data_IF_061123732078
#
_entry.id   IF_061123732078
#
_cell.length_a   1.000
_cell.length_b   1.000
_cell.length_c   1.000
_cell.angle_alpha   90.00
_cell.angle_beta   90.00
_cell.angle_gamma   90.00
#
_symmetry.space_group_name_H-M   'P 1'
#
loop_
_entity.id
_entity.type
_entity.pdbx_description
1 polymer ?
#
# COMPACT_ATOMS: atom_id res chain seq x y z
N UNK A 1 9.61 -43.42 22.72
CA UNK A 1 8.62 -43.51 21.29
C UNK A 1 7.34 -42.54 21.59
N UNK A 2 7.46 -41.13 21.28
CA UNK A 2 6.78 -40.33 21.70
C UNK A 2 5.43 -39.86 20.38
N UNK A 3 4.33 -39.79 20.59
CA UNK A 3 3.69 -39.75 19.86
C UNK A 3 3.18 -38.11 19.70
N UNK A 4 2.87 -37.23 18.48
CA UNK A 4 2.74 -36.16 18.64
C UNK A 4 1.75 -35.87 17.62
N UNK A 5 0.73 -35.65 18.42
CA UNK A 5 -0.38 -35.58 17.89
C UNK A 5 -0.73 -33.81 17.73
N UNK A 6 -0.29 -33.56 16.50
CA UNK A 6 -0.71 -33.00 15.92
C UNK A 6 -2.64 -32.37 15.78
N UNK A 7 -2.74 -31.49 16.41
CA UNK A 7 -4.27 -30.90 16.65
C UNK A 7 -4.46 -30.18 15.07
N UNK A 8 -5.48 -30.98 14.01
CA UNK A 8 -5.72 -29.74 12.96
C UNK A 8 -6.62 -29.19 13.66
N UNK A 9 -6.71 -27.77 13.07
CA UNK A 9 -7.82 -26.63 12.93
C UNK A 9 -9.12 -26.93 12.70
N UNK A 10 -9.93 -26.31 13.70
CA UNK A 10 -11.23 -27.47 13.13
C UNK A 10 -11.67 -26.76 11.93
N UNK A 11 -12.47 -27.76 10.84
CA UNK A 11 -13.12 -27.76 9.54
C UNK A 11 -14.30 -26.48 10.02
N UNK A 12 -14.70 -25.04 9.27
CA UNK A 12 -15.43 -24.68 9.09
C UNK A 12 -16.69 -25.14 8.55
N UNK A 13 -17.77 -25.51 9.48
CA UNK A 13 -19.08 -25.76 9.15
C UNK A 13 -20.10 -24.09 8.56
N UNK A 14 -20.15 -24.50 7.33
CA UNK A 14 -21.37 -23.71 6.90
C UNK A 14 -20.95 -23.61 5.32
N UNK A 15 -22.31 -22.79 4.92
CA UNK A 15 -22.08 -23.30 3.43
C UNK A 15 -20.67 -21.66 3.03
N UNK A 16 -20.13 -22.70 1.90
CA UNK A 16 -19.10 -22.07 1.22
C UNK A 16 -19.70 -21.32 0.20
N UNK A 17 -19.95 -19.97 0.12
CA UNK A 17 -20.12 -18.76 -0.91
C UNK A 17 -18.86 -18.86 -1.43
N UNK A 18 -18.70 -19.26 -2.77
CA UNK A 18 -17.47 -19.07 -3.69
C UNK A 18 -17.65 -17.11 -3.55
N UNK A 19 -16.35 -16.64 -2.86
CA UNK A 19 -16.87 -15.50 -3.24
C UNK A 19 -14.86 -14.90 -2.92
N UNK A 20 -14.53 -14.17 -3.70
CA UNK A 20 -13.43 -13.08 -3.96
C UNK A 20 -12.78 -13.57 -3.00
N UNK A 21 -11.64 -13.88 -2.70
CA UNK A 21 -10.70 -14.23 -1.79
C UNK A 21 -10.57 -12.52 -1.01
N UNK A 22 -11.16 -12.92 0.80
CA UNK A 22 -10.71 -11.11 0.89
C UNK A 22 -8.75 -10.74 0.96
N UNK A 23 -9.39 -9.80 0.59
CA UNK A 23 -7.52 -8.52 0.67
C UNK A 23 -6.96 -8.91 1.62
N UNK A 24 -6.19 -9.15 1.39
CA UNK A 24 -5.11 -10.22 3.14
C UNK A 24 -4.80 -8.32 4.10
N UNK A 25 -5.23 -8.30 5.46
CA UNK A 25 -4.82 -7.66 6.29
C UNK A 25 -3.54 -8.16 6.95
N UNK A 26 -2.47 -6.78 6.63
CA UNK A 26 -0.98 -7.29 7.64
C UNK A 26 -0.85 -6.29 8.62
N UNK A 27 -0.62 -6.40 9.62
CA UNK A 27 -0.58 -5.28 10.84
C UNK A 27 1.29 -5.13 10.55
N UNK A 28 1.80 -3.73 10.62
CA UNK A 28 3.12 -3.17 10.62
C UNK A 28 3.72 -2.68 12.16
N UNK A 29 4.03 -2.41 13.21
CA UNK A 29 4.69 -2.55 14.28
C UNK A 29 5.24 -1.41 13.55
N UNK A 30 4.80 0.15 13.55
CA UNK A 30 5.74 0.68 12.89
C UNK A 30 5.30 1.98 14.04
N UNK A 31 6.01 2.98 14.54
CA UNK A 31 5.54 4.45 15.28
C UNK A 31 4.72 4.83 13.99
N UNK A 32 3.53 6.08 14.58
CA UNK A 32 2.82 7.31 14.18
C UNK A 32 3.79 8.15 13.46
N UNK A 33 3.36 8.91 12.14
CA UNK A 33 4.21 9.52 11.74
C UNK A 33 4.33 11.33 12.52
N UNK A 34 4.61 12.15 12.54
CA UNK A 34 4.75 13.55 13.22
C UNK A 34 3.86 14.24 12.40
N UNK A 35 3.01 15.48 12.32
CA UNK A 35 2.25 15.99 12.20
C UNK A 35 2.52 16.43 10.96
N UNK A 36 1.61 16.74 10.20
CA UNK A 36 2.35 16.93 9.09
C UNK A 36 3.00 16.01 7.62
N UNK A 37 3.37 14.92 8.30
CA UNK A 37 3.99 13.94 7.87
C UNK A 37 3.54 12.81 6.94
N UNK A 38 3.54 12.67 5.97
CA UNK A 38 2.35 11.28 5.41
C UNK A 38 3.06 9.69 6.21
N UNK A 39 3.71 9.57 6.45
CA UNK A 39 4.45 8.56 6.95
C UNK A 39 5.73 8.53 7.96
N UNK A 40 5.80 7.85 8.84
CA UNK A 40 7.01 7.65 9.72
C UNK A 40 8.44 6.95 8.70
N UNK A 41 9.63 7.15 9.71
CA UNK A 41 10.93 6.65 8.66
C UNK A 41 10.86 4.98 8.56
N UNK A 42 10.05 4.34 9.29
CA UNK A 42 9.75 3.18 9.84
C UNK A 42 8.90 2.46 8.61
N UNK A 43 7.94 3.52 8.54
CA UNK A 43 6.91 2.70 7.00
C UNK A 43 7.84 2.55 6.06
N UNK A 44 8.32 4.09 5.62
CA UNK A 44 8.97 4.49 4.38
C UNK A 44 10.37 3.12 3.96
N UNK A 45 10.75 2.92 5.00
CA UNK A 45 11.59 2.03 4.83
C UNK A 45 10.99 0.66 4.22
N UNK A 46 10.01 -0.01 5.32
CA UNK A 46 9.37 -1.17 5.30
C UNK A 46 8.59 -1.04 3.73
N UNK A 47 8.24 -0.15 3.17
CA UNK A 47 7.23 0.10 2.22
C UNK A 47 8.48 -0.03 0.94
N UNK A 48 9.23 0.18 0.72
CA UNK A 48 10.51 0.75 -0.25
C UNK A 48 11.25 -1.10 -0.21
N UNK A 49 11.40 -1.40 0.83
CA UNK A 49 11.98 -2.98 1.00
C UNK A 49 11.35 -4.20 0.61
N UNK A 50 9.78 -3.80 1.07
CA UNK A 50 8.56 -5.02 0.89
C UNK A 50 8.11 -4.77 -0.90
N UNK A 51 7.87 -3.75 -1.31
CA UNK A 51 7.56 -3.65 -2.32
C UNK A 51 8.39 -3.41 -3.65
N UNK A 52 10.08 -3.25 -3.72
CA UNK A 52 10.56 -2.73 -4.72
C UNK A 52 11.72 -3.73 -4.76
N UNK A 53 12.59 -4.29 -5.72
CA UNK A 53 13.53 -4.57 -6.22
C UNK A 53 14.61 -3.68 -6.51
N UNK A 54 15.96 -3.96 -6.06
CA UNK A 54 17.34 -3.58 -6.57
C UNK A 54 17.05 -2.83 -7.61
N UNK A 55 17.58 -1.28 -8.20
CA UNK A 55 17.29 -0.38 -9.20
C UNK A 55 15.92 -0.36 -9.85
N UNK A 56 14.92 -0.73 -8.74
CA UNK A 56 13.87 -0.13 -8.92
C UNK A 56 13.35 1.43 -9.00
N UNK A 57 12.44 1.73 -9.44
CA UNK A 57 12.24 3.30 -9.57
C UNK A 57 11.15 3.31 -8.54
N UNK A 58 11.07 4.29 -7.80
CA UNK A 58 9.91 4.70 -6.76
C UNK A 58 9.55 6.24 -7.49
N UNK A 59 8.02 6.68 -7.29
CA UNK A 59 8.13 7.88 -7.58
C UNK A 59 7.29 7.99 -5.54
N UNK A 60 7.83 9.49 -5.23
CA UNK A 60 7.53 10.00 -3.91
C UNK A 60 6.75 10.93 -3.99
N UNK A 61 5.03 11.00 -3.68
CA UNK A 61 4.31 12.14 -3.82
C UNK A 61 4.15 12.41 -1.98
N UNK A 62 4.77 11.87 -1.13
CA UNK A 62 4.31 11.82 0.00
C UNK A 62 4.81 12.83 0.61
N UNK A 63 4.44 13.41 2.20
CA UNK A 63 4.97 14.76 2.57
C UNK A 63 5.71 14.29 3.35
N UNK A 64 6.88 14.51 3.61
CA UNK A 64 8.32 14.68 4.28
C UNK A 64 9.09 14.16 3.48
N UNK A 65 10.35 13.75 4.44
CA UNK A 65 11.47 13.23 3.93
C UNK A 65 11.78 11.62 3.83
N UNK A 66 11.13 10.76 4.36
CA UNK A 66 11.16 9.79 4.83
C UNK A 66 11.18 8.52 3.97
N UNK A 67 10.51 9.20 2.58
CA UNK A 67 10.27 7.43 1.75
C UNK A 67 11.93 7.75 0.82
N UNK A 68 12.21 9.43 0.58
CA UNK A 68 13.52 9.87 0.14
C UNK A 68 14.54 9.07 1.00
N UNK A 69 14.78 8.69 2.32
CA UNK A 69 15.91 8.62 2.92
C UNK A 69 15.39 6.63 2.70
N UNK A 70 14.42 6.28 3.10
CA UNK A 70 14.67 5.08 2.68
C UNK A 70 14.89 3.95 0.52
N UNK A 71 14.73 4.98 -0.18
CA UNK A 71 15.19 4.90 -0.91
C UNK A 71 16.45 4.80 -1.26
N UNK A 72 17.33 5.86 -0.89
CA UNK A 72 18.78 5.49 -0.61
C UNK A 72 19.62 4.87 -0.19
N UNK A 73 18.71 4.59 1.30
CA UNK A 73 19.40 3.84 2.05
C UNK A 73 18.98 1.58 1.43
N UNK A 74 18.26 1.57 0.81
CA UNK A 74 17.80 1.08 -0.24
C UNK A 74 18.64 0.79 -1.64
N UNK A 75 19.51 1.68 -2.22
CA UNK A 75 20.12 1.86 -3.28
C UNK A 75 18.94 1.70 -4.25
N UNK A 76 17.61 2.61 -4.43
CA UNK A 76 16.63 2.68 -5.60
C UNK A 76 17.08 3.54 -6.53
N UNK A 77 16.33 4.00 -7.38
CA UNK A 77 16.36 5.43 -8.42
C UNK A 77 14.70 5.64 -7.76
N UNK A 78 15.05 7.06 -8.20
CA UNK A 78 13.96 7.75 -7.38
C UNK A 78 13.74 9.31 -8.38
N UNK A 79 12.34 9.60 -8.40
CA UNK A 79 12.01 10.73 -9.26
C UNK A 79 11.65 11.33 -7.66
N UNK A 80 12.45 12.28 -6.90
CA UNK A 80 11.99 13.37 -5.98
C UNK A 80 11.30 14.31 -6.80
N UNK A 81 10.05 14.05 -7.01
CA UNK A 81 9.08 14.96 -7.05
C UNK A 81 8.48 15.41 -5.77
N UNK A 82 8.41 16.84 -5.64
CA UNK A 82 7.42 17.51 -5.03
C UNK A 82 6.06 17.17 -5.40
N UNK A 83 5.18 17.43 -4.49
CA UNK A 83 3.58 17.06 -5.34
C UNK A 83 3.59 18.00 -6.26
N UNK A 84 3.90 19.21 -6.19
CA UNK A 84 3.62 20.10 -7.07
C UNK A 84 4.21 20.11 -8.59
N UNK A 85 4.76 19.39 -9.19
CA UNK A 85 5.37 19.64 -10.86
C UNK A 85 4.93 18.47 -11.24
N UNK A 86 4.40 19.03 -12.82
CA UNK A 86 4.38 17.77 -14.10
C UNK A 86 5.75 17.44 -14.32
N UNK A 87 5.78 16.12 -14.49
CA UNK A 87 6.23 15.58 -14.89
C UNK A 87 7.17 14.04 -14.45
N UNK A 88 6.27 13.36 -14.16
CA UNK A 88 6.81 11.89 -13.33
C UNK A 88 7.80 10.71 -14.02
N UNK A 89 9.06 11.89 -14.59
CA UNK A 89 9.59 11.46 -15.85
C UNK A 89 8.87 10.59 -17.00
N UNK A 90 9.46 10.22 -17.71
CA UNK A 90 9.08 8.74 -19.30
C UNK A 90 9.27 7.72 -18.26
N UNK A 91 10.30 7.53 -17.33
CA UNK A 91 10.51 5.59 -16.91
C UNK A 91 9.33 5.87 -15.94
N UNK A 92 9.05 4.17 -16.45
CA UNK A 92 7.54 3.23 -15.52
C UNK A 92 8.32 2.95 -13.90
N UNK A 93 7.41 2.72 -12.81
CA UNK A 93 7.85 3.06 -11.60
C UNK A 93 7.52 1.22 -11.07
N UNK A 94 8.26 1.14 -10.12
CA UNK A 94 8.07 -0.39 -9.55
C UNK A 94 6.99 0.00 -8.29
N UNK A 95 7.09 1.26 -7.85
CA UNK A 95 6.41 1.76 -6.81
C UNK A 95 5.91 3.38 -6.34
N UNK A 96 4.65 3.88 -6.33
CA UNK A 96 4.14 5.45 -6.40
C UNK A 96 3.89 5.22 -5.12
N UNK A 97 4.25 6.05 -3.93
CA UNK A 97 3.89 6.32 -2.84
C UNK A 97 3.16 7.69 -2.76
N UNK A 98 1.95 7.66 -2.06
CA UNK A 98 1.18 9.30 -2.12
C UNK A 98 0.34 8.81 -0.53
N UNK A 99 0.28 10.31 0.03
CA UNK A 99 -0.79 10.09 0.83
C UNK A 99 -2.30 10.65 0.53
N UNK A 100 -3.40 10.43 1.06
CA UNK A 100 -4.57 10.23 0.85
C UNK A 100 -5.45 11.14 2.12
N UNK A 101 -6.37 12.36 2.12
CA UNK A 101 -6.63 12.78 0.26
C UNK A 101 -5.65 13.72 -0.02
N UNK A 102 -5.46 14.02 -1.41
CA UNK A 102 -5.02 14.41 -2.04
C UNK A 102 -4.96 15.66 -1.91
N UNK A 103 -3.78 16.54 -1.47
CA UNK A 103 -3.97 17.83 -0.93
C UNK A 103 -3.49 18.95 -2.15
N UNK A 104 -3.96 19.60 -2.58
CA UNK A 104 -3.63 20.91 -3.78
C UNK A 104 -3.76 19.87 -4.86
N UNK A 105 -3.84 18.79 -5.42
CA UNK A 105 -4.18 18.39 -6.86
C UNK A 105 -5.52 18.72 -7.25
N UNK A 106 -5.45 19.28 -8.42
CA UNK A 106 -7.24 19.65 -9.07
C UNK A 106 -7.48 18.27 -9.87
N UNK A 107 -6.49 17.48 -10.00
CA UNK A 107 -7.20 16.55 -10.22
C UNK A 107 -8.25 15.46 -9.73
N UNK A 108 -8.99 14.64 -10.11
CA UNK A 108 -10.23 13.47 -9.40
C UNK A 108 -9.25 12.93 -9.31
N UNK A 109 -9.88 11.85 -7.87
CA UNK A 109 -9.50 10.64 -7.95
C UNK A 109 -9.42 9.60 -8.93
N UNK A 110 -9.75 9.69 -9.87
CA UNK A 110 -10.28 8.30 -10.97
C UNK A 110 -9.05 8.58 -11.91
N UNK A 111 -8.77 10.21 -12.58
CA UNK A 111 -7.96 10.64 -13.16
C UNK A 111 -6.66 10.45 -12.41
N UNK A 112 -6.36 10.66 -11.36
CA UNK A 112 -5.26 10.33 -10.56
C UNK A 112 -4.80 9.03 -10.56
N UNK A 113 -5.56 8.11 -10.46
CA UNK A 113 -5.45 6.23 -10.51
C UNK A 113 -4.80 6.54 -11.82
N UNK A 114 -5.41 6.59 -12.42
CA UNK A 114 -4.99 6.53 -14.28
C UNK A 114 -3.81 6.80 -14.63
N UNK A 115 -3.32 8.39 -14.43
CA UNK A 115 -1.83 8.70 -14.18
C UNK A 115 -1.16 7.80 -13.14
N UNK A 116 -1.55 6.70 -12.58
CA UNK A 116 -0.66 6.36 -11.69
C UNK A 116 -0.36 4.43 -12.56
N UNK A 117 -1.46 4.12 -13.00
CA UNK A 117 -1.41 2.90 -13.58
C UNK A 117 -0.64 3.05 -14.94
N UNK A 118 -0.77 4.39 -15.66
CA UNK A 118 0.05 4.38 -16.97
C UNK A 118 1.82 4.59 -16.36
N UNK A 119 1.61 4.52 -15.52
CA UNK A 119 3.26 4.75 -14.63
C UNK A 119 3.59 4.06 -14.00
N UNK A 120 3.04 2.49 -13.88
CA UNK A 120 3.76 1.86 -13.42
C UNK A 120 4.03 0.39 -14.52
N UNK A 121 5.13 0.13 -13.89
CA UNK A 121 5.81 -1.27 -14.44
C UNK A 121 4.22 -2.49 -14.70
N UNK A 122 4.33 -3.69 -15.28
CA UNK A 122 3.57 -4.86 -15.20
C UNK A 122 3.78 -5.22 -13.73
N UNK A 123 3.12 -5.51 -12.96
CA UNK A 123 3.28 -6.28 -11.27
C UNK A 123 3.72 -4.94 -10.17
N UNK A 124 3.84 -3.75 -10.59
CA UNK A 124 4.44 -2.73 -9.81
C UNK A 124 3.08 -2.16 -8.68
N UNK A 125 3.01 -1.34 -8.34
CA UNK A 125 2.29 -0.82 -6.72
C UNK A 125 2.32 0.28 -6.84
N UNK A 126 1.03 1.27 -6.46
CA UNK A 126 0.47 2.69 -5.83
C UNK A 126 0.35 1.96 -4.26
N UNK A 127 0.72 2.26 -3.18
CA UNK A 127 0.91 2.47 -1.85
C UNK A 127 0.41 3.87 -1.22
N UNK A 128 -1.27 3.60 -1.07
CA UNK A 128 -2.05 4.97 -0.46
C UNK A 128 -2.10 4.99 1.09
N UNK A 129 -1.50 6.36 1.50
CA UNK A 129 -1.65 5.95 3.22
C UNK A 129 -2.64 6.91 3.71
N UNK A 130 -3.34 6.56 4.30
CA UNK A 130 -4.56 7.24 4.86
C UNK A 130 -4.51 7.48 6.26
N UNK A 131 -4.95 8.68 6.77
CA UNK A 131 -4.99 8.79 8.47
C UNK A 131 -6.07 7.40 8.68
N UNK A 132 -6.08 6.57 9.91
CA UNK A 132 -6.89 5.96 10.40
C UNK A 132 -7.75 6.43 10.87
N UNK A 133 -9.28 5.81 10.78
CA UNK A 133 -10.42 6.29 11.62
C UNK A 133 -11.65 6.76 10.79
N UNK A 134 -11.35 6.98 9.48
CA UNK A 134 -12.48 7.43 8.49
C UNK A 134 -12.90 5.71 7.49
N UNK A 135 -13.92 5.15 7.78
CA UNK A 135 -14.46 4.51 7.02
C UNK A 135 -14.29 4.56 5.60
N UNK A 136 -15.12 5.79 5.50
CA UNK A 136 -15.42 6.21 4.09
C UNK A 136 -13.68 6.04 2.92
N UNK A 137 -13.20 6.94 3.12
CA UNK A 137 -11.69 7.31 2.39
C UNK A 137 -11.39 6.03 2.01
N UNK A 138 -10.99 4.79 2.84
CA UNK A 138 -10.22 3.89 1.85
C UNK A 138 -11.46 3.38 0.61
N UNK A 139 -12.79 3.46 1.28
CA UNK A 139 -13.51 2.57 -0.10
C UNK A 139 -13.86 3.37 -1.04
N UNK A 140 -13.49 5.13 -1.20
CA UNK A 140 -13.15 5.47 -2.23
C UNK A 140 -12.17 5.79 -3.27
N UNK A 141 -10.71 5.20 -2.24
CA UNK A 141 -9.52 5.09 -2.79
C UNK A 141 -9.90 3.93 -3.44
N UNK A 142 -10.57 2.62 -3.23
CA UNK A 142 -10.39 1.45 -3.57
C UNK A 142 -11.49 1.70 -5.09
N UNK A 143 -12.78 2.36 -4.76
CA UNK A 143 -13.80 2.04 -6.22
C UNK A 143 -12.62 3.30 -7.43
N UNK A 144 -12.47 4.38 -6.96
CA UNK A 144 -11.45 5.05 -7.71
C UNK A 144 -10.34 4.22 -8.77
N UNK A 145 -9.46 3.53 -7.73
CA UNK A 145 -8.31 2.93 -8.17
C UNK A 145 -9.08 1.07 -9.73
N UNK A 146 -10.44 0.70 -8.92
CA UNK A 146 -10.90 -0.28 -9.89
C UNK A 146 -11.16 0.31 -10.98
N UNK A 147 -12.16 1.92 -10.97
CA UNK A 147 -12.44 2.32 -12.01
C UNK A 147 -10.98 2.39 -13.11
N UNK A 148 -10.15 2.42 -12.70
CA UNK A 148 -9.10 2.59 -14.19
C UNK A 148 -8.32 1.06 -14.01
N UNK A 149 -9.06 0.14 -13.45
CA UNK A 149 -8.64 -1.36 -13.58
C UNK A 149 -6.76 -1.64 -12.64
N UNK A 150 -6.78 -0.54 -11.74
CA UNK A 150 -5.79 -1.51 -10.65
C UNK A 150 -6.28 -2.63 -9.44
N UNK A 151 -5.85 -3.67 -9.65
CA UNK A 151 -6.03 -4.70 -8.67
C UNK A 151 -6.08 -3.88 -7.20
N UNK A 152 -6.53 -4.33 -6.30
CA UNK A 152 -6.92 -4.08 -4.27
C UNK A 152 -6.21 -5.28 -3.55
N UNK A 153 -4.28 -5.18 -3.68
CA UNK A 153 -3.79 -6.38 -3.36
C UNK A 153 -3.33 -6.68 -2.22
N UNK A 154 -3.31 -5.62 -0.86
CA UNK A 154 -3.13 -6.03 0.26
C UNK A 154 -3.47 -4.31 1.27
N UNK A 155 -4.15 -4.77 1.67
CA UNK A 155 -4.44 -3.56 3.33
C UNK A 155 -3.38 -4.07 4.38
N UNK A 156 -2.62 -2.70 4.81
CA UNK A 156 -1.68 -2.62 5.88
C UNK A 156 -1.90 -1.53 6.54
N UNK A 157 -2.29 -2.31 8.24
CA UNK A 157 -2.62 -1.62 8.80
C UNK A 157 -1.40 -1.12 10.08
N UNK A 158 -1.06 0.41 10.21
CA UNK A 158 0.31 0.23 10.81
C UNK A 158 -0.30 0.94 11.83
N UNK A 159 0.43 0.48 13.26
CA UNK A 159 0.22 0.49 14.79
C UNK A 159 1.43 0.73 15.77
N UNK A 160 1.56 1.89 16.32
CA UNK A 160 2.53 2.07 17.42
C UNK A 160 3.35 1.16 17.52
N UNK A 161 2.69 -0.15 18.23
CA UNK A 161 3.14 -1.25 18.77
C UNK A 161 2.51 -2.37 18.71
N UNK A 162 3.88 -3.91 18.48
CA UNK A 162 2.86 -4.72 18.34
C UNK A 162 1.83 -5.11 19.38
N UNK A 163 0.65 -6.06 19.57
CA UNK A 163 0.00 -6.77 20.36
C UNK A 163 1.03 -7.11 21.36
N UNK A 164 0.70 -6.68 22.79
CA UNK A 164 1.39 -7.17 24.12
C UNK A 164 0.54 -8.38 23.89
N UNK A 165 1.09 -9.58 24.64
CA UNK A 165 0.45 -10.47 25.12
C UNK A 165 -0.24 -10.50 26.88
N UNK A 166 -1.27 -10.41 26.86
CA UNK A 166 -1.99 -10.27 28.11
C UNK A 166 -2.82 -9.35 28.29
N UNK A 167 -2.74 -8.64 27.69
CA UNK A 167 -3.69 -7.09 27.25
C UNK A 167 -5.03 -7.35 26.50
N UNK A 168 -5.99 -6.73 26.51
CA UNK A 168 -7.19 -6.56 25.34
C UNK A 168 -6.61 -6.09 23.74
N UNK A 169 -6.32 -6.95 22.95
CA UNK A 169 -5.58 -6.85 21.57
C UNK A 169 -6.94 -5.16 21.08
N UNK A 170 -6.55 -3.82 21.57
CA UNK A 170 -6.49 -2.89 21.21
C UNK A 170 -5.42 -2.46 20.62
N UNK A 171 -5.05 -2.45 19.04
CA UNK A 171 -3.81 -2.21 18.53
C UNK A 171 -4.77 -0.75 18.02
N UNK A 172 -3.64 -0.24 18.29
CA UNK A 172 -3.31 1.66 18.33
C UNK A 172 -3.57 1.97 17.11
N UNK A 173 -3.91 1.31 15.98
CA UNK A 173 -4.53 1.54 14.55
C UNK A 173 -4.11 3.45 14.24
N UNK A 174 -2.96 3.92 13.51
CA UNK A 174 -3.19 5.20 13.11
C UNK A 174 -2.81 5.42 11.83
N UNK A 175 -2.40 4.38 10.90
CA UNK A 175 -2.51 4.35 9.63
C UNK A 175 -2.86 3.25 8.64
N UNK A 176 -3.65 3.30 8.04
CA UNK A 176 -4.30 2.67 6.70
C UNK A 176 -2.82 2.87 5.44
N UNK A 177 -3.33 1.71 4.91
CA UNK A 177 -1.76 1.37 3.84
C UNK A 177 -2.53 0.92 2.61
N UNK A 178 -3.02 1.09 1.62
CA UNK A 178 -4.02 0.17 -0.02
C UNK A 178 -2.68 0.39 -0.30
N UNK A 179 -2.29 -1.16 -0.84
CA UNK A 179 -1.61 -1.22 -1.55
C UNK A 179 -2.50 -1.85 -3.29
N UNK A 180 -2.15 -0.98 -4.33
CA UNK A 180 -3.22 -1.25 -5.42
C UNK A 180 -1.95 -1.74 -6.29
N UNK A 181 -1.97 -2.61 -7.13
CA UNK A 181 -1.34 -3.10 -8.34
C UNK A 181 -1.73 -3.41 -9.58
N UNK A 182 -1.19 -2.74 -10.67
CA UNK A 182 -1.15 -3.38 -12.18
C UNK A 182 -0.85 -4.60 -12.51
N UNK A 183 -1.98 -5.28 -12.97
CA UNK A 183 -1.79 -6.16 -13.36
C UNK A 183 -0.82 -6.89 -14.38
N UNK A 184 0.39 -7.88 -14.31
CA UNK A 184 1.15 -8.65 -15.20
C UNK A 184 0.64 -9.41 -16.32
N UNK A 185 -0.84 -9.01 -16.26
CA UNK A 185 -1.47 -9.89 -17.78
C UNK A 185 -1.62 -8.14 -18.80
N UNK A 186 -1.02 -7.71 -19.27
CA UNK A 186 -1.38 -7.25 -20.45
C UNK A 186 -1.17 -8.17 -21.27
N UNK A 187 -2.42 -8.37 -21.76
CA UNK A 187 -3.32 -9.25 -23.32
C UNK A 187 -4.04 -10.51 -22.83
N UNK A 188 -5.24 -11.26 -23.36
CA UNK A 188 -5.51 -12.20 -23.53
C UNK A 188 -7.01 -12.57 -23.11
N UNK A 189 -7.87 -11.27 -23.50
CA UNK A 189 -9.08 -11.60 -23.86
C UNK A 189 -9.07 -13.23 -25.09
N UNK A 190 -9.23 -13.84 -24.71
CA UNK A 190 -9.51 -14.98 -25.88
C UNK A 190 -10.98 -15.50 -25.63
N UNK A 191 -12.02 -14.97 -26.33
CA UNK A 191 -12.74 -15.77 -27.05
C UNK A 191 -13.35 -16.72 -27.39
#
# INVERSE_FOLDING_TARGET
>A
MTDNTHHSAPVPVGDVVPGVPPVPITVWPVPAPHLGETMSNAMGVRLVHNLTHPGGLVIDLADGPQLARAIIAASRRSHLTSARQVGWGREAASLIVTGWPLFGEPASPVEFFDRCRAKLLPGGCVAVLLAHGDLVLPVDVVIAAKKVGLGYLQHIVAADQPPRRGTPTRLDIHTDVLILTRSTEDGGADG
#
